data_IF_343274201195
#
_entry.id   IF_343274201195
#
_cell.length_a   1.000
_cell.length_b   1.000
_cell.length_c   1.000
_cell.angle_alpha   90.00
_cell.angle_beta   90.00
_cell.angle_gamma   90.00
#
_symmetry.space_group_name_H-M   'P 1'
#
loop_
_entity.id
_entity.type
_entity.pdbx_description
1 polymer ?
#
# COMPACT_ATOMS: atom_id res chain seq x y z
N UNK A 1 -16.21 8.02 21.21
CA UNK A 1 -16.41 6.87 21.84
C UNK A 1 -15.64 5.68 21.10
N UNK A 2 -15.12 5.18 21.09
CA UNK A 2 -15.08 3.87 19.79
C UNK A 2 -15.90 2.71 19.53
N UNK A 3 -17.10 2.75 18.83
CA UNK A 3 -18.06 2.00 18.23
C UNK A 3 -17.95 0.50 18.82
N UNK A 4 -16.36 0.14 18.97
CA UNK A 4 -16.16 -1.33 19.26
C UNK A 4 -16.00 -1.24 20.80
N UNK A 5 -15.81 -0.26 21.73
CA UNK A 5 -15.99 -0.46 23.15
C UNK A 5 -17.20 -0.63 23.45
N UNK A 6 -18.75 -0.09 22.94
CA UNK A 6 -19.86 -0.09 23.81
C UNK A 6 -20.92 -1.12 23.83
N UNK A 7 -19.93 -1.99 22.36
CA UNK A 7 -20.05 -3.24 21.98
C UNK A 7 -20.29 -4.65 23.23
N UNK A 8 -18.64 -4.58 24.00
CA UNK A 8 -17.89 -5.30 24.47
C UNK A 8 -18.78 -4.78 26.24
N UNK A 9 -19.12 -3.53 26.37
CA UNK A 9 -19.55 -2.78 27.87
C UNK A 9 -20.92 -3.60 27.51
N UNK A 10 -21.71 -3.47 26.71
CA UNK A 10 -23.27 -3.90 26.55
C UNK A 10 -22.74 -5.54 26.66
N UNK A 11 -22.16 -6.24 26.03
CA UNK A 11 -21.92 -7.87 26.46
C UNK A 11 -21.88 -8.16 27.87
N UNK A 12 -21.11 -7.69 28.58
CA UNK A 12 -20.68 -7.49 29.89
C UNK A 12 -21.51 -6.99 30.80
N UNK A 13 -22.62 -6.22 30.41
CA UNK A 13 -23.47 -5.99 31.36
C UNK A 13 -24.70 -6.96 30.89
N UNK A 14 -25.31 -7.32 30.09
CA UNK A 14 -26.22 -8.50 29.73
C UNK A 14 -25.96 -9.75 30.55
N UNK A 15 -24.55 -10.44 30.36
CA UNK A 15 -24.01 -11.48 31.30
C UNK A 15 -24.22 -11.03 32.91
N UNK A 16 -24.02 -9.76 33.42
CA UNK A 16 -24.17 -9.65 34.63
C UNK A 16 -25.69 -9.78 34.94
N UNK A 17 -26.59 -8.39 33.86
CA UNK A 17 -28.17 -8.81 34.39
C UNK A 17 -28.40 -10.32 34.35
N UNK A 18 -28.08 -11.52 33.19
CA UNK A 18 -28.42 -12.75 33.51
C UNK A 18 -27.88 -13.70 34.73
N UNK A 19 -26.06 -13.18 35.48
CA UNK A 19 -26.19 -13.47 36.59
C UNK A 19 -26.69 -12.66 38.02
N UNK A 20 -27.69 -11.90 37.58
CA UNK A 20 -28.39 -11.11 39.01
C UNK A 20 -29.83 -12.04 39.04
N UNK A 21 -30.67 -12.22 37.83
CA UNK A 21 -31.41 -12.87 37.43
C UNK A 21 -31.31 -14.13 37.33
N UNK A 22 -30.36 -15.51 37.62
CA UNK A 22 -30.69 -16.94 37.66
C UNK A 22 -29.88 -16.82 38.98
N UNK A 23 -31.14 -17.41 40.35
CA UNK A 23 -30.82 -17.95 41.30
C UNK A 23 -29.72 -19.28 40.75
N UNK A 24 -28.84 -18.41 42.02
CA UNK A 24 -27.55 -20.06 41.97
C UNK A 24 -27.61 -21.03 42.54
N UNK A 25 -27.97 -22.23 41.55
CA UNK A 25 -28.68 -23.76 42.42
C UNK A 25 -27.63 -24.78 41.39
N UNK A 26 -27.17 -24.48 40.26
CA UNK A 26 -26.89 -25.42 39.47
C UNK A 26 -25.49 -25.03 38.84
N UNK A 27 -24.17 -25.33 39.36
CA UNK A 27 -22.88 -25.37 39.24
C UNK A 27 -22.33 -25.45 37.94
N UNK A 28 -23.16 -26.46 36.95
CA UNK A 28 -23.15 -26.25 35.62
C UNK A 28 -23.08 -25.33 34.70
N UNK A 29 -24.20 -24.46 34.70
CA UNK A 29 -24.69 -23.02 34.33
C UNK A 29 -23.27 -22.17 34.57
N UNK A 30 -22.68 -21.91 35.69
CA UNK A 30 -21.53 -20.93 36.13
C UNK A 30 -20.62 -22.26 34.92
N UNK A 31 -20.00 -23.07 35.14
CA UNK A 31 -19.11 -23.37 34.15
C UNK A 31 -19.46 -23.11 32.78
N UNK A 32 -20.18 -23.15 32.23
CA UNK A 32 -20.53 -22.88 30.40
C UNK A 32 -20.42 -21.12 30.53
N UNK A 33 -20.81 -20.45 31.39
CA UNK A 33 -21.14 -18.83 30.85
C UNK A 33 -19.51 -19.13 31.37
N UNK A 34 -18.65 -19.04 31.74
CA UNK A 34 -17.20 -18.93 31.92
C UNK A 34 -16.66 -19.33 30.34
N UNK A 35 -16.75 -20.44 30.23
CA UNK A 35 -16.31 -21.15 28.95
C UNK A 35 -17.07 -19.81 27.86
N UNK A 36 -17.83 -19.56 27.61
CA UNK A 36 -18.04 -18.76 26.91
C UNK A 36 -17.44 -17.44 26.83
N UNK A 37 -17.15 -16.75 27.66
CA UNK A 37 -16.35 -15.78 28.10
C UNK A 37 -15.32 -15.63 27.38
N UNK A 38 -14.71 -17.32 28.48
CA UNK A 38 -12.96 -17.13 27.65
C UNK A 38 -12.70 -17.67 26.10
N UNK A 39 -14.05 -17.77 25.22
CA UNK A 39 -13.83 -18.41 24.21
C UNK A 39 -14.35 -16.87 23.28
N UNK A 40 -15.17 -16.29 23.62
CA UNK A 40 -15.55 -14.86 23.18
C UNK A 40 -13.68 -13.87 23.42
N UNK A 41 -13.48 -14.01 24.22
CA UNK A 41 -12.56 -13.16 24.72
C UNK A 41 -10.75 -13.67 23.72
N UNK A 42 -11.15 -15.27 23.14
CA UNK A 42 -9.88 -15.87 22.65
C UNK A 42 -10.21 -15.46 20.94
N UNK A 43 -11.91 -15.66 20.68
CA UNK A 43 -12.25 -15.43 19.03
C UNK A 43 -12.31 -13.85 18.87
N UNK A 44 -12.49 -13.09 19.59
CA UNK A 44 -12.86 -11.63 19.82
C UNK A 44 -11.32 -10.89 19.64
N UNK A 45 -10.62 -11.52 20.88
CA UNK A 45 -8.82 -10.66 21.19
C UNK A 45 -8.05 -10.71 19.72
N UNK A 46 -8.75 -11.43 18.60
CA UNK A 46 -7.55 -11.84 17.38
C UNK A 46 -7.75 -9.86 16.80
N UNK A 47 -6.48 -8.99 17.47
CA UNK A 47 -6.36 -7.91 16.21
C UNK A 47 -6.45 -7.05 16.27
N UNK A 48 -5.87 -5.17 17.13
CA UNK A 48 -5.09 -4.49 16.34
C UNK A 48 -4.83 -4.08 17.77
N UNK A 49 -3.51 -4.24 17.67
CA UNK A 49 -2.28 -3.22 18.40
C UNK A 49 -1.54 -3.21 17.55
N UNK A 50 -1.64 -1.95 16.71
CA UNK A 50 -0.51 -1.68 16.16
C UNK A 50 0.96 -1.43 17.12
N UNK A 51 1.38 -1.67 18.14
CA UNK A 51 2.60 -1.87 18.48
C UNK A 51 3.51 -0.85 17.58
N UNK A 52 4.00 0.44 17.13
CA UNK A 52 5.28 0.12 16.41
C UNK A 52 6.45 -0.68 16.56
N UNK A 53 6.33 -1.40 16.16
CA UNK A 53 7.85 -2.28 16.30
C UNK A 53 8.90 -1.32 15.59
N UNK A 54 9.96 -1.27 17.16
CA UNK A 54 11.16 -0.73 16.07
C UNK A 54 11.69 -1.59 14.79
N UNK A 55 12.32 -0.67 14.65
CA UNK A 55 12.93 -0.95 13.15
C UNK A 55 14.39 -2.11 13.02
N UNK A 56 13.71 -3.32 13.74
CA UNK A 56 14.80 -4.20 13.44
C UNK A 56 14.61 -4.49 12.09
N UNK A 57 15.46 -4.30 11.15
CA UNK A 57 15.56 -4.91 10.09
C UNK A 57 15.45 -6.27 9.97
N UNK A 58 14.38 -6.42 9.24
CA UNK A 58 13.66 -7.54 8.57
C UNK A 58 14.78 -7.99 8.38
N UNK A 59 14.91 -9.49 8.83
CA UNK A 59 16.45 -10.38 8.10
C UNK A 59 15.44 -10.97 7.23
N UNK A 60 15.86 -10.66 5.97
CA UNK A 60 15.12 -10.65 4.62
C UNK A 60 16.08 -12.38 4.38
N UNK A 61 15.78 -12.98 3.72
CA UNK A 61 16.57 -14.36 3.93
C UNK A 61 18.04 -14.50 3.48
N UNK A 62 18.92 -15.23 3.62
CA UNK A 62 20.16 -14.94 3.15
C UNK A 62 20.19 -15.21 1.35
N UNK A 63 19.64 -15.81 0.84
CA UNK A 63 19.08 -16.12 -0.62
C UNK A 63 19.37 -14.48 -1.26
N UNK A 64 18.00 -13.45 -0.68
CA UNK A 64 18.06 -12.15 -1.15
C UNK A 64 19.55 -11.54 -1.34
N UNK A 65 20.13 -11.74 -0.18
CA UNK A 65 21.90 -10.97 -0.19
C UNK A 65 22.42 -11.50 -0.93
N UNK A 66 22.50 -12.65 -1.30
CA UNK A 66 23.39 -13.64 -2.18
C UNK A 66 23.27 -12.57 -3.75
N UNK A 67 21.56 -12.75 -4.15
CA UNK A 67 21.48 -12.48 -5.49
C UNK A 67 21.98 -10.85 -5.70
N UNK A 68 22.16 -9.84 -4.62
CA UNK A 68 22.67 -8.43 -5.16
C UNK A 68 23.79 -8.64 -5.25
N UNK A 69 25.28 -9.33 -4.11
CA UNK A 69 26.27 -9.62 -4.15
C UNK A 69 26.80 -10.54 -5.43
N UNK A 70 26.22 -11.65 -6.40
CA UNK A 70 25.88 -11.52 -7.28
C UNK A 70 25.77 -10.67 -8.71
N UNK A 71 25.11 -9.63 -8.35
CA UNK A 71 25.15 -8.55 -9.73
C UNK A 71 26.13 -7.55 -9.70
N UNK A 72 26.96 -7.75 -8.62
CA UNK A 72 28.41 -7.30 -8.10
C UNK A 72 28.46 -6.01 -7.44
N UNK A 73 27.53 -5.63 -6.50
CA UNK A 73 26.96 -4.26 -5.82
C UNK A 73 28.02 -4.59 -4.66
N UNK A 74 28.63 -3.50 -4.35
CA UNK A 74 29.06 -3.49 -2.70
C UNK A 74 28.45 -3.56 -1.80
N UNK A 75 29.32 -3.57 -0.51
CA UNK A 75 28.39 -3.97 0.56
C UNK A 75 27.28 -3.13 1.19
N UNK A 76 27.73 -1.89 0.87
CA UNK A 76 27.60 -0.37 1.10
C UNK A 76 26.51 -0.14 -0.19
N UNK A 77 26.08 -0.31 -1.45
CA UNK A 77 25.33 -0.40 -2.16
C UNK A 77 23.97 -1.13 -2.13
N UNK A 78 24.64 -2.50 -1.98
CA UNK A 78 23.07 -3.03 -0.96
C UNK A 78 22.57 -2.74 0.15
N UNK A 79 22.97 -2.45 0.73
CA UNK A 79 22.66 -1.78 2.08
C UNK A 79 21.59 -0.34 1.66
N UNK A 80 22.32 0.68 0.92
CA UNK A 80 21.74 1.81 0.16
C UNK A 80 19.77 1.33 -0.73
N UNK A 81 20.32 0.19 -1.42
CA UNK A 81 19.53 -0.55 -2.18
C UNK A 81 17.86 -0.59 -1.79
N UNK A 82 18.80 -2.03 -0.58
CA UNK A 82 17.42 -2.55 0.40
C UNK A 82 16.42 -1.36 1.58
N UNK A 83 17.69 -0.92 1.73
CA UNK A 83 16.85 0.49 2.58
C UNK A 83 15.86 1.49 1.83
N UNK A 84 16.53 1.61 0.40
CA UNK A 84 15.53 2.43 -0.47
C UNK A 84 14.54 1.57 -1.02
N UNK A 85 14.36 0.06 -1.13
CA UNK A 85 13.30 -0.59 -1.56
C UNK A 85 12.63 -0.83 -0.59
N UNK A 86 12.85 -0.80 0.59
CA UNK A 86 11.74 -1.06 1.89
C UNK A 86 11.09 0.17 2.22
N UNK A 87 11.42 1.32 1.88
CA UNK A 87 10.85 2.19 2.13
C UNK A 87 9.74 2.65 0.73
N UNK A 88 10.14 2.39 -0.69
CA UNK A 88 9.59 2.48 -1.66
C UNK A 88 8.29 1.45 -1.67
N UNK A 89 8.84 0.24 -1.17
CA UNK A 89 7.44 -0.51 -0.66
C UNK A 89 6.23 -0.14 0.19
N UNK A 90 7.13 0.81 1.45
CA UNK A 90 5.93 0.66 2.29
C UNK A 90 5.24 1.97 1.44
N UNK A 91 5.73 3.14 0.45
CA UNK A 91 5.22 4.19 0.22
C UNK A 91 3.93 3.56 -1.37
N UNK A 92 4.48 2.76 -1.85
CA UNK A 92 3.50 2.32 -2.37
C UNK A 92 2.27 1.27 -2.18
N UNK A 93 2.18 0.62 -1.09
CA UNK A 93 1.76 0.03 -0.24
C UNK A 93 0.43 1.34 0.75
N UNK A 94 0.87 2.25 0.94
CA UNK A 94 0.66 3.53 1.73
C UNK A 94 -0.63 3.96 0.23
N UNK A 95 -0.14 4.59 -0.90
CA UNK A 95 -0.35 5.05 -1.91
C UNK A 95 -1.48 3.99 -2.16
N UNK A 96 -1.54 2.87 -2.51
CA UNK A 96 -2.83 1.94 -3.13
C UNK A 96 -3.90 2.06 -1.61
N UNK A 97 -3.50 1.99 -0.89
CA UNK A 97 -4.60 2.62 0.44
C UNK A 97 -4.96 3.87 0.17
N UNK A 98 -4.69 5.11 0.16
CA UNK A 98 -5.17 6.04 0.08
C UNK A 98 -5.90 6.26 -1.27
N UNK A 99 -5.38 5.50 -2.20
CA UNK A 99 -6.39 5.79 -3.68
C UNK A 99 -7.74 4.69 -3.77
N UNK A 100 -7.52 3.65 -2.92
CA UNK A 100 -8.82 3.10 -2.60
C UNK A 100 -10.02 3.70 -1.20
N UNK A 101 -9.60 4.45 -0.60
CA UNK A 101 -10.29 5.36 0.20
C UNK A 101 -11.29 6.45 -0.76
N UNK A 102 -11.09 6.82 -1.62
CA UNK A 102 -11.46 7.78 -2.46
C UNK A 102 -12.09 7.99 -4.11
N UNK A 103 -13.19 8.08 -4.66
CA UNK A 103 -13.48 7.60 -5.59
C UNK A 103 -12.66 8.47 -6.67
N UNK A 104 -12.26 9.88 -6.58
CA UNK A 104 -11.63 10.42 -7.31
C UNK A 104 -10.26 9.90 -7.50
N UNK A 105 -9.70 9.96 -6.87
CA UNK A 105 -8.46 9.21 -6.59
C UNK A 105 -8.43 7.62 -7.34
N UNK A 106 -9.39 6.86 -6.87
CA UNK A 106 -9.91 5.82 -8.06
C UNK A 106 -9.31 6.17 -9.39
N UNK A 107 -10.33 7.29 -9.54
CA UNK A 107 -10.44 7.07 -11.35
C UNK A 107 -9.23 7.43 -12.04
N UNK A 108 -8.32 8.69 -11.25
CA UNK A 108 -7.18 8.80 -11.61
C UNK A 108 -5.81 7.38 -12.03
N UNK A 109 -6.33 6.31 -11.00
CA UNK A 109 -5.20 4.71 -10.86
C UNK A 109 -6.04 4.55 -12.07
N UNK A 110 -7.25 4.19 -12.43
CA UNK A 110 -7.76 4.07 -13.23
C UNK A 110 -7.74 4.18 -14.80
N UNK A 111 -6.84 5.63 -15.11
CA UNK A 111 -6.26 6.52 -15.96
C UNK A 111 -5.30 5.70 -16.27
N UNK A 112 -4.14 6.08 -15.38
CA UNK A 112 -2.99 5.98 -15.79
C UNK A 112 -2.30 4.55 -15.16
N UNK A 113 -3.11 3.35 -14.61
CA UNK A 113 -2.74 2.37 -13.64
C UNK A 113 -1.56 2.92 -12.63
N UNK A 114 -1.97 3.70 -12.00
CA UNK A 114 -0.18 4.03 -10.95
C UNK A 114 0.15 3.39 -10.42
N UNK A 115 -0.47 2.55 -9.61
CA UNK A 115 -0.31 1.85 -8.13
C UNK A 115 0.28 0.42 -9.30
N UNK A 116 -0.11 0.07 -10.44
CA UNK A 116 0.20 -1.26 -11.04
C UNK A 116 1.44 -0.83 -11.68
N UNK A 117 2.24 0.20 -12.02
CA UNK A 117 3.04 0.62 -12.48
C UNK A 117 4.16 1.09 -11.58
N UNK A 118 3.67 1.45 -10.88
CA UNK A 118 4.45 1.44 -9.11
C UNK A 118 5.16 0.04 -8.93
N UNK A 119 4.08 -0.61 -8.66
CA UNK A 119 4.36 -2.23 -8.06
C UNK A 119 5.28 -2.79 -9.56
N UNK A 120 5.00 -2.35 -10.21
CA UNK A 120 5.62 -3.82 -11.88
C UNK A 120 7.42 -2.98 -11.45
N UNK A 121 7.39 -1.50 -11.36
CA UNK A 121 8.91 -0.54 -11.81
C UNK A 121 9.62 -1.31 -10.30
N UNK A 122 8.96 -1.22 -9.47
CA UNK A 122 9.84 -1.98 -7.86
C UNK A 122 9.94 -3.18 -7.96
N UNK A 123 9.18 -3.95 -9.02
CA UNK A 123 9.34 -5.32 -9.06
C UNK A 123 10.90 -5.92 -10.08
N UNK A 124 10.47 -4.61 -11.14
CA UNK A 124 11.71 -5.00 -12.05
C UNK A 124 13.00 -4.51 -11.39
N UNK A 125 13.01 -3.49 -10.68
CA UNK A 125 14.48 -2.46 -9.90
C UNK A 125 15.01 -3.76 -9.02
N UNK A 126 14.13 -4.57 -8.04
CA UNK A 126 14.25 -5.77 -7.29
C UNK A 126 15.07 -6.84 -8.28
N UNK A 127 14.65 -7.26 -9.49
CA UNK A 127 14.90 -7.68 -10.26
C UNK A 127 16.72 -7.72 -10.69
N UNK A 128 16.67 -6.18 -10.98
CA UNK A 128 17.71 -5.80 -11.71
C UNK A 128 18.34 -4.38 -10.46
N UNK A 129 18.96 -4.14 -9.86
CA UNK A 129 18.97 -3.73 -8.70
C UNK A 129 19.93 -2.72 -9.37
N UNK A 130 21.29 -2.53 -10.34
CA UNK A 130 22.12 -1.80 -11.00
C UNK A 130 21.22 -0.85 -11.39
N UNK A 131 20.14 -1.02 -12.20
CA UNK A 131 19.40 -0.09 -12.58
C UNK A 131 18.77 1.18 -11.37
N UNK A 132 19.17 1.36 -10.29
CA UNK A 132 18.25 2.34 -9.83
C UNK A 132 18.58 3.71 -10.19
N UNK A 133 19.32 4.05 -10.99
CA UNK A 133 19.89 5.10 -11.07
C UNK A 133 18.76 5.54 -12.46
N UNK A 134 17.88 4.84 -12.74
CA UNK A 134 17.07 4.93 -14.20
C UNK A 134 15.84 5.46 -13.84
N UNK A 135 15.49 5.15 -12.24
CA UNK A 135 13.78 5.48 -11.22
C UNK A 135 14.67 6.34 -10.31
N UNK A 136 15.53 7.45 -10.30
CA UNK A 136 15.82 8.29 -9.50
C UNK A 136 14.62 9.15 -9.32
N UNK A 137 14.02 9.89 -10.21
CA UNK A 137 12.79 10.28 -10.29
C UNK A 137 11.64 10.04 -9.42
N UNK A 138 11.08 8.49 -9.96
CA UNK A 138 10.10 7.70 -9.20
C UNK A 138 9.89 7.58 -7.62
N UNK A 139 11.63 7.60 -7.29
CA UNK A 139 11.94 7.01 -6.34
C UNK A 139 12.19 8.05 -5.02
N UNK A 140 12.86 9.10 -5.00
CA UNK A 140 12.98 10.19 -4.96
C UNK A 140 12.18 11.78 -4.59
N UNK A 141 10.95 11.60 -5.79
CA UNK A 141 10.28 12.39 -6.38
C UNK A 141 8.94 12.37 -5.95
N UNK A 142 8.49 11.73 -7.49
CA UNK A 142 7.27 11.18 -8.10
C UNK A 142 6.48 10.36 -7.14
N UNK A 143 6.89 9.34 -6.12
CA UNK A 143 6.23 8.41 -5.36
C UNK A 143 6.12 8.83 -4.18
N UNK A 144 7.26 9.56 -3.61
CA UNK A 144 6.91 10.02 -2.22
C UNK A 144 5.66 11.46 -2.44
N UNK A 145 5.56 12.13 -3.51
CA UNK A 145 5.16 13.28 -3.56
C UNK A 145 3.66 13.28 -4.20
N UNK A 146 3.54 12.31 -4.58
CA UNK A 146 2.07 11.17 -5.02
C UNK A 146 1.36 10.96 -3.39
N UNK A 147 2.27 10.50 -2.75
CA UNK A 147 1.68 9.73 -1.39
C UNK A 147 1.11 11.09 -0.76
N UNK A 148 2.24 11.79 -0.34
CA UNK A 148 1.91 12.78 0.19
C UNK A 148 0.85 13.76 -0.16
N UNK A 149 0.58 14.36 -0.87
CA UNK A 149 -0.54 15.03 -1.57
C UNK A 149 -1.94 14.42 -1.34
N UNK A 150 -1.57 12.69 -1.70
CA UNK A 150 -3.02 11.93 -1.59
C UNK A 150 -3.41 11.67 -0.04
N UNK A 151 -2.35 11.73 0.70
CA UNK A 151 -2.60 11.82 2.03
C UNK A 151 -3.47 13.05 2.67
N UNK A 152 -2.50 14.03 2.50
CA UNK A 152 -3.16 16.19 2.50
C UNK A 152 -4.54 15.85 1.62
N UNK A 153 -5.01 15.58 0.84
CA UNK A 153 -6.43 15.66 -0.26
C UNK A 153 -7.16 14.39 0.85
N UNK A 154 -6.81 13.63 1.53
CA UNK A 154 -7.89 12.71 2.12
C UNK A 154 -8.12 13.41 3.88
N UNK A 155 -7.22 13.95 4.08
CA UNK A 155 -7.32 14.68 5.64
C UNK A 155 -7.91 15.96 5.34
N UNK A 156 -8.28 16.50 4.45
CA UNK A 156 -8.80 17.47 3.98
C UNK A 156 -10.54 17.12 3.43
N UNK A 157 -10.69 16.05 3.04
CA UNK A 157 -12.23 15.57 1.95
C UNK A 157 -12.81 14.93 3.24
N UNK A 158 -12.30 14.75 4.59
CA UNK A 158 -13.26 14.13 5.59
C UNK A 158 -13.44 14.94 6.42
N UNK A 159 -13.03 16.54 6.36
CA UNK A 159 -13.47 18.02 7.04
C UNK A 159 -15.24 17.64 6.62
N UNK A 160 -15.80 18.02 7.88
CA UNK A 160 -17.89 17.95 7.76
C UNK A 160 -17.92 19.87 7.51
N UNK A 161 -17.25 20.54 7.48
CA UNK A 161 -17.04 21.94 6.81
C UNK A 161 -16.15 22.03 6.40
N UNK A 162 -16.57 22.69 5.16
CA UNK A 162 -15.45 23.38 3.78
C UNK A 162 -15.84 24.48 3.34
N UNK A 163 -15.16 25.16 3.50
CA UNK A 163 -15.45 26.63 2.94
C UNK A 163 -15.17 26.61 0.63
N UNK A 164 -15.59 27.58 0.78
CA UNK A 164 -15.13 27.56 -0.71
C UNK A 164 -13.74 27.62 -1.39
N UNK A 165 -13.28 27.84 -0.72
CA UNK A 165 -11.07 28.20 -0.78
C UNK A 165 -11.11 26.84 -0.52
N UNK A 166 -11.58 26.39 0.64
CA UNK A 166 -10.98 24.45 0.37
C UNK A 166 -11.69 23.41 -0.62
N UNK A 167 -12.50 23.59 -0.78
CA UNK A 167 -12.95 23.03 -2.53
C UNK A 167 -11.87 23.58 -3.35
N UNK A 168 -11.76 24.80 -3.55
CA UNK A 168 -11.07 25.25 -5.00
C UNK A 168 -9.34 24.18 -4.95
N UNK A 169 -8.77 25.04 -3.18
CA UNK A 169 -7.44 23.68 -3.03
C UNK A 169 -7.58 22.06 -3.46
N UNK A 170 -8.89 21.96 -2.88
CA UNK A 170 -9.14 20.26 -3.06
C UNK A 170 -8.76 19.90 -4.62
N UNK A 171 -9.78 20.66 -5.49
CA UNK A 171 -9.16 20.58 -6.76
C UNK A 171 -8.66 20.97 -7.61
N UNK A 172 -7.68 21.74 -7.15
CA UNK A 172 -6.11 22.12 -7.52
C UNK A 172 -5.09 20.91 -7.07
N UNK A 173 -5.51 20.54 -6.21
CA UNK A 173 -4.70 19.36 -5.41
C UNK A 173 -5.44 18.06 -6.20
N UNK A 174 -6.56 17.89 -6.88
CA UNK A 174 -6.54 16.93 -7.86
C UNK A 174 -6.29 16.47 -9.25
N UNK A 175 -5.58 18.49 -10.08
CA UNK A 175 -4.85 18.02 -10.70
C UNK A 175 -3.52 17.86 -10.55
N UNK A 176 -3.05 18.05 -9.54
CA UNK A 176 -1.67 17.93 -9.27
C UNK A 176 -1.46 16.63 -8.86
N UNK A 177 -2.15 15.65 -8.33
CA UNK A 177 -2.39 14.23 -8.20
C UNK A 177 -2.42 13.68 -9.42
N UNK A 178 -3.21 13.98 -10.65
CA UNK A 178 -3.52 13.52 -11.85
C UNK A 178 -2.48 13.49 -12.54
N UNK A 179 -1.40 14.79 -12.62
CA UNK A 179 -0.39 15.00 -13.25
C UNK A 179 1.06 14.19 -12.60
N UNK A 180 1.01 14.28 -11.40
CA UNK A 180 1.77 13.51 -10.57
C UNK A 180 1.89 11.78 -10.81
N UNK A 181 0.65 11.12 -10.94
CA UNK A 181 0.49 10.15 -11.68
C UNK A 181 0.41 9.82 -12.68
N UNK A 182 0.35 10.61 -14.12
CA UNK A 182 0.96 10.36 -14.97
C UNK A 182 2.30 10.21 -14.98
N UNK A 183 2.84 11.08 -14.65
CA UNK A 183 4.64 10.84 -14.02
C UNK A 183 5.32 9.49 -14.08
N UNK A 184 4.08 8.76 -12.99
CA UNK A 184 4.83 7.71 -12.40
C UNK A 184 4.37 6.53 -13.85
N UNK A 185 3.23 6.72 -14.84
CA UNK A 185 3.28 5.54 -15.47
C UNK A 185 4.28 5.82 -16.42
N UNK A 186 4.93 7.33 -16.93
CA UNK A 186 5.78 7.65 -18.11
C UNK A 186 7.18 6.78 -17.05
N UNK A 187 7.25 7.24 -15.80
CA UNK A 187 8.66 6.59 -15.10
C UNK A 187 8.39 5.25 -15.53
N UNK A 188 8.04 4.28 -15.32
CA UNK A 188 7.79 2.69 -15.59
C UNK A 188 8.27 2.51 -16.94
N UNK A 189 7.06 3.11 -18.13
CA UNK A 189 7.33 2.93 -19.28
C UNK A 189 8.69 3.08 -20.06
N UNK A 190 9.76 4.67 -19.30
CA UNK A 190 11.10 4.56 -19.25
C UNK A 190 11.55 4.04 -19.15
N UNK A 191 11.93 3.37 -17.84
CA UNK A 191 12.34 1.86 -17.49
C UNK A 191 12.25 0.86 -18.62
N UNK A 192 11.05 0.29 -18.92
CA UNK A 192 11.32 -0.65 -19.64
C UNK A 192 11.69 -0.61 -21.14
N UNK A 193 10.83 0.67 -21.64
CA UNK A 193 11.90 1.45 -22.92
C UNK A 193 13.07 0.19 -23.42
N UNK A 194 14.09 0.77 -22.77
CA UNK A 194 15.33 0.28 -22.85
C UNK A 194 15.11 -1.67 -23.39
N UNK A 195 14.29 -2.17 -22.63
CA UNK A 195 14.05 -3.61 -23.34
C UNK A 195 13.48 -3.49 -24.44
N UNK A 196 12.74 -2.68 -24.97
CA UNK A 196 12.03 -2.76 -26.33
C UNK A 196 12.27 -2.60 -27.69
N UNK A 197 13.77 -2.07 -27.31
CA UNK A 197 14.32 -1.41 -28.70
C UNK A 197 14.56 -2.35 -30.00
N UNK A 198 14.58 -3.39 -29.93
CA UNK A 198 14.58 -4.91 -30.39
C UNK A 198 13.16 -5.00 -30.85
N UNK A 199 12.52 -4.71 -30.26
CA UNK A 199 11.26 -5.19 -30.69
C UNK A 199 10.54 -4.38 -31.79
N UNK A 200 10.35 -2.79 -31.97
CA UNK A 200 10.17 -2.10 -32.55
C UNK A 200 10.94 -1.98 -34.63
N UNK A 201 11.98 -2.94 -34.22
CA UNK A 201 12.84 -3.39 -35.54
C UNK A 201 11.90 -4.65 -35.60
N UNK A 202 11.94 -5.49 -35.04
CA UNK A 202 11.53 -6.89 -35.66
C UNK A 202 9.38 -6.26 -35.50
N UNK A 203 8.71 -5.58 -35.30
CA UNK A 203 7.18 -5.45 -35.03
C UNK A 203 7.20 -4.28 -36.96
N UNK A 204 8.81 -3.27 -37.36
CA UNK A 204 8.94 -2.89 -38.30
C UNK A 204 8.73 -3.81 -39.32
N UNK A 205 9.57 -5.12 -39.51
CA UNK A 205 10.37 -5.78 -40.16
C UNK A 205 8.53 -6.72 -40.64
N UNK A 206 8.17 -7.14 -39.75
CA UNK A 206 6.56 -7.92 -39.48
C UNK A 206 5.83 -6.92 -40.26
N UNK A 207 5.37 -5.55 -40.39
CA UNK A 207 4.85 -4.50 -40.83
C UNK A 207 5.03 -4.58 -42.39
N UNK A 208 6.15 -4.86 -42.65
CA UNK A 208 6.45 -4.52 -43.96
C UNK A 208 6.57 -5.75 -44.65
N UNK A 209 6.87 -6.92 -44.26
CA UNK A 209 6.29 -8.59 -44.94
C UNK A 209 4.96 -8.31 -45.17
N UNK A 210 4.06 -8.40 -44.35
CA UNK A 210 2.82 -8.25 -44.11
C UNK A 210 2.20 -7.03 -45.66
N UNK A 211 2.92 -5.69 -45.53
CA UNK A 211 2.67 -4.90 -46.91
C UNK A 211 3.24 -6.16 -48.25
N UNK A 212 3.79 -6.75 -48.44
CA UNK A 212 4.50 -6.84 -49.75
C UNK A 212 3.83 -8.22 -50.08
N UNK A 213 3.15 -8.73 -48.96
CA UNK A 213 1.72 -9.97 -49.20
C UNK A 213 0.75 -9.49 -49.86
N UNK A 214 0.30 -8.16 -50.07
CA UNK A 214 -1.06 -7.87 -50.23
C UNK A 214 -0.42 -7.35 -51.57
#
# INVERSE_FOLDING_TARGET
MNKKNGTIIGFVLLALFIWLSAGLEDTVTVVLLIALVWCCIRFFGRKSSKKKKAKTIQHISKEKEQHYKDSGMSPSEIALFRDTMSQTKELIDHLQTNINQNAKLKSIDLRYDTVRASKALFKDLVKRPKRLHLANHFLYTHLPNLVELTDKYLEINVHEIKSKETYDKMEESILVIDQMAALIAQDYQNFVAEDFEDIDVELSLAKQSIQQQK
#
